data_IF_997857169330
#
_entry.id   IF_997857169330
#
_cell.length_a   1.000
_cell.length_b   1.000
_cell.length_c   1.000
_cell.angle_alpha   90.00
_cell.angle_beta   90.00
_cell.angle_gamma   90.00
#
_symmetry.space_group_name_H-M   'P 1'
#
loop_
_entity.id
_entity.type
_entity.pdbx_description
1 polymer ?
#
# COMPACT_ATOMS: atom_id res chain seq x y z
N UNK A 1 47.61 14.05 47.86
CA UNK A 1 46.17 13.90 48.04
C UNK A 1 45.51 14.55 46.72
N UNK A 2 45.27 13.62 45.65
CA UNK A 2 44.44 14.09 44.27
C UNK A 2 43.08 13.67 44.34
N UNK A 3 42.07 14.70 44.71
CA UNK A 3 40.88 15.48 44.93
C UNK A 3 40.09 14.19 42.97
N UNK A 4 39.99 13.16 42.99
CA UNK A 4 39.29 12.67 42.49
C UNK A 4 37.93 13.62 42.29
N UNK A 5 37.33 14.19 41.07
CA UNK A 5 35.89 14.66 40.69
C UNK A 5 34.93 14.01 40.00
N UNK A 6 34.08 13.54 40.94
CA UNK A 6 33.16 12.68 40.32
C UNK A 6 31.59 13.54 38.92
N UNK A 7 32.26 13.57 37.86
CA UNK A 7 30.99 13.87 36.78
C UNK A 7 30.19 12.70 37.00
N UNK A 8 28.70 12.98 37.53
CA UNK A 8 27.69 12.13 36.88
C UNK A 8 27.18 12.60 35.80
N UNK A 9 27.11 11.84 35.25
CA UNK A 9 26.11 11.97 34.05
C UNK A 9 24.78 12.09 34.22
N UNK A 10 23.79 13.09 33.51
CA UNK A 10 22.38 13.02 34.00
C UNK A 10 21.83 12.34 33.01
N UNK A 11 20.83 11.59 33.96
CA UNK A 11 20.21 10.26 33.02
C UNK A 11 19.24 11.09 31.88
N UNK A 12 18.78 10.42 30.86
CA UNK A 12 17.69 11.35 29.71
C UNK A 12 16.74 11.64 30.03
N UNK A 13 16.15 10.86 31.41
CA UNK A 13 15.28 11.30 31.27
C UNK A 13 15.10 13.14 32.82
N UNK A 14 16.06 13.34 32.81
CA UNK A 14 16.66 14.07 33.88
C UNK A 14 16.68 15.60 32.59
N UNK A 15 17.55 15.13 31.35
CA UNK A 15 17.76 16.01 30.26
C UNK A 15 16.53 16.68 29.55
N UNK A 16 15.33 15.43 29.31
CA UNK A 16 14.20 15.69 28.73
C UNK A 16 12.98 16.50 29.54
N UNK A 17 13.03 16.77 30.97
CA UNK A 17 12.56 17.41 31.87
C UNK A 17 13.25 18.95 32.31
N UNK A 18 14.55 18.88 32.33
CA UNK A 18 15.36 20.12 32.24
C UNK A 18 15.15 20.74 30.76
N UNK A 19 14.93 20.45 30.04
CA UNK A 19 14.95 20.79 28.43
C UNK A 19 13.18 22.06 28.04
N UNK A 20 12.12 21.01 28.63
CA UNK A 20 11.24 21.61 28.70
C UNK A 20 10.75 22.91 29.85
N UNK A 21 11.73 22.77 30.88
CA UNK A 21 11.09 23.98 31.38
C UNK A 21 11.98 25.65 31.25
N UNK A 22 13.03 25.42 30.18
CA UNK A 22 13.59 26.21 29.81
C UNK A 22 12.99 26.98 28.74
N UNK A 23 12.03 25.81 27.78
CA UNK A 23 11.63 26.85 26.46
C UNK A 23 10.41 27.33 26.79
N UNK A 24 9.73 27.24 28.03
CA UNK A 24 8.28 27.69 28.38
C UNK A 24 8.51 28.95 28.77
N UNK A 25 9.37 29.73 28.76
CA UNK A 25 9.85 30.91 29.37
C UNK A 25 9.62 32.31 28.13
N UNK A 26 10.00 32.31 27.09
CA UNK A 26 10.55 33.01 25.99
C UNK A 26 10.10 32.77 24.91
N UNK A 27 9.11 32.57 24.23
CA UNK A 27 8.00 32.31 22.92
C UNK A 27 7.06 33.16 23.33
N UNK A 28 6.43 34.05 23.04
CA UNK A 28 4.98 34.18 22.67
C UNK A 28 4.01 33.37 21.45
N UNK A 29 3.23 32.62 22.12
CA UNK A 29 2.98 31.36 20.82
C UNK A 29 3.18 30.01 21.75
N UNK A 30 3.71 30.04 23.10
CA UNK A 30 3.63 28.70 23.33
C UNK A 30 2.20 27.89 23.46
N UNK A 31 1.36 28.53 23.90
CA UNK A 31 -0.43 28.17 24.63
C UNK A 31 -0.50 27.46 22.82
N UNK A 32 -0.23 28.07 21.39
CA UNK A 32 -0.85 27.70 20.56
C UNK A 32 -0.17 25.97 20.41
N UNK A 33 0.61 25.78 20.07
CA UNK A 33 1.42 24.58 20.79
C UNK A 33 0.72 23.65 21.35
N UNK A 34 0.32 23.82 23.03
CA UNK A 34 -0.07 23.35 23.58
C UNK A 34 -2.10 22.91 23.19
N UNK A 35 -2.63 23.70 22.58
CA UNK A 35 -3.77 23.35 22.08
C UNK A 35 -3.89 22.79 21.12
N UNK A 36 -2.78 22.84 20.26
CA UNK A 36 -2.92 21.67 18.87
C UNK A 36 -2.11 20.17 18.95
N UNK A 37 -1.54 20.32 20.21
CA UNK A 37 -1.95 18.69 20.56
C UNK A 37 -2.75 18.13 21.43
N UNK A 38 -3.94 18.70 22.00
CA UNK A 38 -5.55 18.42 22.30
C UNK A 38 -6.18 18.27 21.57
N UNK A 39 -6.53 18.68 20.28
CA UNK A 39 -7.56 19.28 19.48
C UNK A 39 -7.34 18.03 18.41
N UNK A 40 -6.45 16.68 18.43
CA UNK A 40 -6.99 15.25 17.40
C UNK A 40 -8.20 15.01 18.15
N UNK A 41 -9.40 15.10 17.03
CA UNK A 41 -10.86 14.48 17.53
C UNK A 41 -10.14 12.72 17.26
N UNK A 42 -10.78 12.06 18.26
CA UNK A 42 -10.49 10.75 18.25
C UNK A 42 -10.83 9.78 17.02
N UNK A 43 -9.75 9.27 15.63
CA UNK A 43 -10.40 8.78 14.75
C UNK A 43 -11.85 7.79 15.05
N UNK A 44 -12.59 7.99 14.26
CA UNK A 44 -13.77 7.46 14.26
C UNK A 44 -13.55 5.68 14.36
N UNK A 45 -14.21 5.24 15.41
CA UNK A 45 -14.31 3.71 15.64
C UNK A 45 -15.22 3.28 14.44
N UNK A 46 -14.72 2.30 13.57
CA UNK A 46 -15.36 1.59 12.46
C UNK A 46 -15.14 0.09 13.03
N UNK A 47 -16.33 -0.33 13.09
CA UNK A 47 -16.85 -1.63 13.60
C UNK A 47 -15.22 -2.70 13.33
N UNK A 48 -14.17 -3.06 14.39
CA UNK A 48 -13.02 -3.82 13.97
C UNK A 48 -13.73 -5.28 13.96
N UNK A 49 -12.97 -5.99 13.08
CA UNK A 49 -13.35 -7.35 12.90
C UNK A 49 -12.66 -8.35 14.30
N UNK A 50 -13.64 -8.93 14.62
CA UNK A 50 -13.50 -10.05 15.81
C UNK A 50 -12.34 -11.01 15.29
N UNK A 51 -11.29 -11.07 16.57
CA UNK A 51 -9.92 -11.97 16.28
C UNK A 51 -10.99 -13.14 16.53
N UNK A 52 -10.33 -14.00 15.54
CA UNK A 52 -10.37 -15.44 15.47
C UNK A 52 -10.04 -15.96 16.75
N UNK A 53 -10.49 -16.91 17.56
CA UNK A 53 -9.59 -17.37 18.34
C UNK A 53 -8.22 -18.61 17.90
N UNK A 54 -8.64 -19.06 16.20
CA UNK A 54 -8.00 -19.81 15.58
C UNK A 54 -7.20 -18.91 14.34
N UNK A 55 -6.26 -19.21 14.34
CA UNK A 55 -5.24 -18.65 12.98
C UNK A 55 -5.79 -19.25 12.01
N UNK A 56 -6.22 -18.11 10.96
CA UNK A 56 -6.96 -18.44 9.66
C UNK A 56 -5.77 -18.20 8.53
N UNK A 57 -6.07 -19.95 7.76
CA UNK A 57 -5.50 -19.67 6.63
C UNK A 57 -5.57 -18.57 5.69
N UNK A 58 -4.34 -17.93 5.45
CA UNK A 58 -4.71 -16.56 4.19
C UNK A 58 -3.93 -17.27 2.74
N UNK A 59 -4.70 -17.67 1.68
CA UNK A 59 -4.24 -17.58 0.28
C UNK A 59 -3.54 -16.86 0.07
N UNK A 60 -2.02 -17.41 -0.81
CA UNK A 60 -1.00 -16.29 -1.65
C UNK A 60 -1.20 -16.95 -2.73
N UNK A 61 -1.21 -15.62 -3.48
CA UNK A 61 -1.63 -15.47 -4.64
C UNK A 61 -0.48 -14.44 -5.21
N UNK A 62 -0.22 -13.86 -6.70
CA UNK A 62 0.03 -13.30 -7.28
C UNK A 62 -0.06 -12.22 -8.10
N UNK A 63 0.34 -11.25 -8.19
CA UNK A 63 -0.37 -9.72 -9.27
C UNK A 63 0.08 -10.05 -10.56
N UNK A 64 -0.16 -9.77 -11.40
CA UNK A 64 0.33 -10.94 -13.12
C UNK A 64 1.53 -9.66 -13.61
N UNK A 65 1.17 -8.65 -13.78
CA UNK A 65 2.69 -7.74 -14.55
C UNK A 65 3.68 -8.80 -14.55
N UNK A 66 3.91 -8.93 -13.76
CA UNK A 66 5.54 -9.78 -13.43
C UNK A 66 5.34 -11.07 -14.71
N UNK A 67 4.33 -11.21 -15.27
CA UNK A 67 3.92 -12.57 -16.10
C UNK A 67 3.93 -11.70 -17.88
N UNK A 68 4.28 -10.74 -17.57
CA UNK A 68 3.17 -9.74 -18.94
C UNK A 68 3.56 -10.11 -20.31
N UNK A 69 4.90 -10.63 -20.78
CA UNK A 69 5.17 -11.82 -21.67
C UNK A 69 4.65 -12.58 -22.04
N UNK A 70 4.30 -13.65 -21.41
CA UNK A 70 3.22 -14.74 -20.99
C UNK A 70 1.72 -14.47 -21.97
N UNK A 71 1.36 -15.68 -22.69
CA UNK A 71 -0.11 -16.10 -22.80
C UNK A 71 -1.03 -16.21 -21.28
N UNK A 72 -2.20 -15.64 -21.37
CA UNK A 72 -2.82 -15.94 -20.22
C UNK A 72 -2.82 -17.93 -19.64
N UNK A 73 -2.65 -18.53 -20.51
CA UNK A 73 -2.86 -19.97 -20.56
C UNK A 73 -1.35 -20.21 -19.66
N UNK A 74 -0.03 -20.13 -20.65
CA UNK A 74 1.04 -20.13 -19.64
C UNK A 74 1.34 -19.77 -18.61
N UNK A 75 0.93 -18.54 -18.17
CA UNK A 75 1.26 -17.71 -16.99
C UNK A 75 0.02 -18.52 -15.80
N UNK A 76 -1.15 -19.03 -15.79
CA UNK A 76 -1.71 -20.09 -15.05
C UNK A 76 -0.95 -21.21 -15.32
N UNK A 77 -0.70 -21.70 -15.81
CA UNK A 77 0.30 -23.01 -15.95
C UNK A 77 1.37 -22.85 -14.76
N UNK A 78 1.96 -21.90 -14.79
CA UNK A 78 3.07 -21.46 -14.02
C UNK A 78 2.62 -20.98 -12.42
N UNK A 79 1.65 -20.35 -12.35
CA UNK A 79 0.91 -20.03 -11.06
C UNK A 79 0.59 -21.36 -10.22
N UNK A 80 -0.38 -21.96 -11.25
CA UNK A 80 -0.26 -23.42 -10.49
C UNK A 80 0.74 -24.64 -10.00
N UNK A 81 1.50 -24.40 -11.25
CA UNK A 81 2.90 -25.06 -10.69
C UNK A 81 3.63 -24.43 -9.48
N UNK A 82 3.54 -23.20 -9.08
CA UNK A 82 4.40 -22.51 -7.85
C UNK A 82 3.18 -22.84 -6.83
N UNK A 83 1.58 -23.79 -6.78
CA UNK A 83 0.69 -23.86 -5.72
C UNK A 83 0.50 -22.42 -5.39
N UNK A 84 0.19 -21.77 -5.82
CA UNK A 84 -0.37 -20.45 -5.74
C UNK A 84 -2.24 -20.42 -5.57
N UNK A 85 -2.75 -19.90 -5.13
CA UNK A 85 -4.30 -20.20 -4.80
C UNK A 85 -5.27 -18.98 -5.42
N UNK A 86 -4.70 -17.89 -6.03
CA UNK A 86 -5.01 -16.26 -6.23
C UNK A 86 -4.48 -15.89 -7.23
N UNK A 87 -5.01 -14.94 -7.72
CA UNK A 87 -4.47 -13.28 -8.75
C UNK A 87 -5.08 -12.74 -8.46
N UNK A 88 -4.37 -11.87 -8.50
CA UNK A 88 -4.80 -9.94 -8.77
C UNK A 88 -4.62 -9.71 -9.75
N UNK A 89 -4.79 -9.54 -10.76
CA UNK A 89 -5.11 -9.12 -12.62
C UNK A 89 -5.33 -7.77 -12.56
N UNK A 90 -4.36 -7.05 -13.15
CA UNK A 90 -4.47 -5.76 -14.03
C UNK A 90 -4.89 -5.26 -15.13
N UNK A 91 -6.07 -5.05 -14.72
CA UNK A 91 -7.01 -4.30 -15.77
C UNK A 91 -6.40 -2.62 -16.40
N UNK A 92 -5.19 -2.58 -16.47
CA UNK A 92 -4.97 -1.02 -17.29
C UNK A 92 -4.59 -0.04 -15.96
N UNK A 93 -3.87 1.33 -16.48
CA UNK A 93 -3.20 2.00 -15.57
C UNK A 93 -1.75 1.90 -15.80
N UNK A 94 -0.79 2.01 -14.87
CA UNK A 94 0.66 1.93 -14.51
C UNK A 94 1.05 0.63 -15.27
N UNK A 95 0.35 -0.51 -15.21
CA UNK A 95 0.52 -1.71 -15.72
C UNK A 95 -0.13 -1.81 -16.53
N UNK A 96 0.16 -2.47 -17.58
CA UNK A 96 -0.62 -3.07 -18.51
C UNK A 96 -1.31 -4.42 -18.04
N UNK A 97 -2.27 -4.52 -19.24
CA UNK A 97 -3.01 -5.19 -19.03
C UNK A 97 -3.15 -6.83 -20.26
N UNK A 98 -2.23 -7.26 -20.22
CA UNK A 98 -1.97 -8.22 -21.55
C UNK A 98 -3.07 -8.99 -21.00
N UNK A 99 -3.11 -9.73 -19.62
CA UNK A 99 -4.76 -11.41 -19.43
C UNK A 99 -5.59 -10.68 -19.64
N UNK A 100 -5.79 -9.52 -19.57
CA UNK A 100 -7.16 -8.86 -18.94
C UNK A 100 -7.85 -7.84 -20.18
N UNK A 101 -8.65 -8.44 -21.65
CA UNK A 101 -8.95 -7.63 -22.54
C UNK A 101 -10.46 -7.05 -21.96
N UNK A 102 -10.04 -5.72 -21.04
CA UNK A 102 -11.06 -5.11 -20.35
C UNK A 102 -12.53 -4.93 -21.06
N UNK A 103 -12.43 -4.21 -22.17
CA UNK A 103 -13.35 -3.67 -22.66
C UNK A 103 -14.27 -4.98 -23.81
N UNK A 104 -13.68 -6.34 -24.04
CA UNK A 104 -14.15 -7.19 -24.45
C UNK A 104 -14.92 -7.78 -23.42
N UNK A 105 -14.25 -7.94 -22.19
CA UNK A 105 -15.26 -8.98 -20.84
C UNK A 105 -16.06 -8.07 -20.64
N UNK A 106 -16.32 -7.00 -20.87
CA UNK A 106 -17.44 -6.06 -20.08
C UNK A 106 -18.76 -6.24 -21.26
N UNK A 107 -18.06 -5.96 -22.48
CA UNK A 107 -19.28 -6.19 -23.94
C UNK A 107 -19.73 -6.95 -23.87
N UNK A 108 -19.30 -8.71 -23.19
CA UNK A 108 -19.57 -10.17 -23.91
C UNK A 108 -19.22 -10.79 -22.23
N UNK A 109 -20.69 -10.92 -21.85
CA UNK A 109 -20.49 -11.83 -20.32
C UNK A 109 -20.63 -12.69 -20.50
N UNK A 110 -20.32 -13.72 -21.62
CA UNK A 110 -20.22 -15.27 -21.86
C UNK A 110 -18.71 -14.90 -22.09
N UNK A 111 -17.92 -14.31 -22.44
CA UNK A 111 -16.61 -14.21 -22.66
C UNK A 111 -15.86 -13.98 -21.07
N UNK A 112 -16.86 -12.89 -20.52
CA UNK A 112 -16.11 -13.15 -19.21
C UNK A 112 -15.51 -13.97 -18.19
N UNK A 113 -16.77 -14.53 -18.51
CA UNK A 113 -17.41 -16.14 -18.05
C UNK A 113 -16.63 -17.03 -17.92
N UNK A 114 -16.48 -17.31 -19.42
CA UNK A 114 -14.94 -18.02 -20.24
C UNK A 114 -14.08 -17.56 -19.69
N UNK A 115 -13.67 -16.77 -19.48
CA UNK A 115 -12.63 -15.96 -19.12
C UNK A 115 -12.14 -16.53 -17.33
N UNK A 116 -13.05 -16.37 -16.73
CA UNK A 116 -12.45 -16.42 -15.13
C UNK A 116 -12.63 -17.98 -14.87
N UNK A 117 -13.49 -18.75 -15.86
CA UNK A 117 -13.03 -20.47 -15.98
C UNK A 117 -11.82 -21.02 -16.18
N UNK A 118 -11.10 -20.08 -16.88
CA UNK A 118 -9.32 -20.47 -16.88
C UNK A 118 -9.04 -20.35 -15.96
N UNK A 119 -9.03 -19.97 -14.66
CA UNK A 119 -8.75 -19.66 -13.57
C UNK A 119 -9.25 -20.72 -12.34
N UNK A 120 -10.33 -20.55 -12.58
CA UNK A 120 -11.25 -21.78 -11.81
C UNK A 120 -10.75 -23.21 -12.13
N UNK A 121 -10.80 -23.51 -13.28
CA UNK A 121 -10.38 -24.79 -13.46
C UNK A 121 -8.84 -25.55 -13.52
N UNK A 122 -8.08 -24.32 -12.86
CA UNK A 122 -7.18 -24.79 -12.54
C UNK A 122 -6.62 -24.34 -11.00
N UNK A 123 -7.61 -24.17 -10.04
CA UNK A 123 -7.64 -24.12 -8.64
C UNK A 123 -7.50 -22.73 -8.47
N UNK A 124 -7.08 -21.42 -9.35
CA UNK A 124 -7.10 -20.33 -8.71
C UNK A 124 -8.34 -19.28 -8.78
N UNK A 125 -8.52 -18.58 -7.65
CA UNK A 125 -9.67 -17.61 -8.20
C UNK A 125 -9.05 -15.80 -8.47
N UNK A 126 -9.64 -15.59 -8.93
CA UNK A 126 -9.29 -13.75 -9.16
C UNK A 126 -9.61 -12.91 -7.92
N UNK A 127 -9.26 -13.03 -7.30
CA UNK A 127 -9.50 -12.42 -5.70
C UNK A 127 -9.78 -11.06 -6.30
N UNK A 128 -8.49 -9.98 -7.14
CA UNK A 128 -8.86 -8.80 -7.15
C UNK A 128 -8.64 -8.21 -8.83
N UNK A 129 -9.14 -7.36 -8.92
CA UNK A 129 -8.69 -6.54 -9.99
C UNK A 129 -8.10 -5.42 -9.75
N UNK A 130 -6.62 -4.76 -10.66
CA UNK A 130 -6.02 -3.62 -10.25
C UNK A 130 -6.05 -2.83 -11.58
N UNK A 131 -5.97 -1.02 -11.15
CA UNK A 131 -5.95 -0.37 -12.23
C UNK A 131 -5.43 0.90 -11.43
N UNK A 132 -4.26 0.74 -11.44
CA UNK A 132 -2.97 2.02 -10.92
C UNK A 132 -2.92 2.86 -11.71
N UNK A 133 -3.34 3.92 -11.43
CA UNK A 133 -3.64 5.04 -12.00
C UNK A 133 -3.67 6.67 -11.40
N UNK A 134 -4.13 7.52 -11.88
CA UNK A 134 -4.14 9.01 -11.13
C UNK A 134 -5.35 9.38 -11.94
N UNK A 135 -6.30 9.47 -11.20
CA UNK A 135 -7.96 10.13 -12.03
C UNK A 135 -7.70 11.06 -11.24
N UNK A 136 -7.17 11.68 -10.71
CA UNK A 136 -6.70 12.86 -10.22
C UNK A 136 -5.82 13.89 -10.13
N UNK A 137 -5.20 13.36 -11.91
CA UNK A 137 -4.08 13.63 -12.83
C UNK A 137 -4.34 15.23 -13.28
N UNK A 138 -3.37 16.21 -13.18
CA UNK A 138 -3.79 17.78 -13.46
C UNK A 138 -4.09 18.19 -14.76
N UNK A 139 -3.79 17.18 -15.68
CA UNK A 139 -3.35 16.98 -16.98
C UNK A 139 -5.31 16.27 -17.09
N UNK A 140 -6.03 16.95 -17.84
CA UNK A 140 -7.34 16.48 -18.07
C UNK A 140 -7.61 14.97 -18.76
N UNK A 141 -6.49 14.94 -19.77
CA UNK A 141 -6.70 13.64 -20.88
C UNK A 141 -6.40 12.37 -19.86
N UNK A 142 -5.39 12.61 -19.30
CA UNK A 142 -4.69 11.64 -18.22
C UNK A 142 -5.59 11.41 -17.30
N UNK A 143 -5.97 12.48 -16.51
CA UNK A 143 -7.28 11.95 -15.34
C UNK A 143 -8.49 11.10 -16.37
N UNK A 144 -8.94 11.73 -17.21
CA UNK A 144 -10.42 10.88 -17.77
C UNK A 144 -9.98 9.44 -18.23
N UNK A 145 -8.51 9.37 -18.65
CA UNK A 145 -8.24 7.79 -18.93
C UNK A 145 -8.18 6.85 -17.93
N UNK A 146 -7.59 7.38 -17.04
CA UNK A 146 -7.74 6.44 -15.41
C UNK A 146 -8.70 6.35 -15.08
N UNK A 147 -9.89 7.21 -14.66
CA UNK A 147 -11.46 7.49 -14.73
C UNK A 147 -12.14 6.79 -15.43
N UNK A 148 -11.53 6.53 -16.38
CA UNK A 148 -12.64 5.46 -17.22
C UNK A 148 -12.06 4.18 -17.38
N UNK A 149 -10.78 3.58 -16.84
CA UNK A 149 -10.14 2.75 -16.69
C UNK A 149 -10.91 2.00 -14.98
N UNK A 150 -10.88 2.69 -13.97
CA UNK A 150 -11.38 2.69 -12.99
C UNK A 150 -13.06 2.51 -13.28
N UNK A 151 -14.00 3.09 -13.68
CA UNK A 151 -14.91 2.73 -13.74
C UNK A 151 -15.73 1.51 -14.88
N UNK A 152 -14.97 0.85 -16.02
CA UNK A 152 -14.54 -0.35 -16.41
C UNK A 152 -14.05 -1.33 -15.68
N UNK A 153 -12.84 -0.89 -14.55
CA UNK A 153 -12.99 -2.18 -13.77
C UNK A 153 -13.86 -2.74 -12.77
N UNK A 154 -14.80 -1.50 -12.35
CA UNK A 154 -15.58 -1.92 -11.09
C UNK A 154 -17.06 -2.56 -12.17
N UNK A 155 -17.29 -1.95 -13.38
CA UNK A 155 -18.39 -3.03 -14.21
C UNK A 155 -17.90 -4.36 -14.66
N UNK A 156 -16.24 -4.34 -14.98
CA UNK A 156 -16.47 -5.67 -15.21
C UNK A 156 -16.14 -6.48 -12.98
N UNK A 157 -15.96 -6.14 -12.24
CA UNK A 157 -15.83 -6.61 -10.64
C UNK A 157 -17.23 -6.71 -10.64
N UNK A 158 -18.01 -6.53 -11.18
CA UNK A 158 -19.40 -6.81 -10.53
C UNK A 158 -20.21 -8.02 -11.67
N UNK A 159 -19.75 -7.96 -12.91
CA UNK A 159 -19.68 -9.27 -13.84
C UNK A 159 -19.22 -10.48 -13.24
N UNK A 160 -18.09 -10.20 -12.66
CA UNK A 160 -17.22 -11.17 -12.51
C UNK A 160 -17.12 -11.85 -10.94
N UNK A 161 -18.15 -10.79 -10.34
CA UNK A 161 -18.40 -11.17 -8.39
C UNK A 161 -17.53 -10.73 -7.85
N UNK A 162 -16.27 -9.90 -8.32
CA UNK A 162 -14.93 -9.29 -7.32
C UNK A 162 -15.63 -8.19 -6.29
N UNK A 163 -14.89 -8.37 -5.25
CA UNK A 163 -15.37 -7.18 -4.58
C UNK A 163 -14.57 -6.00 -4.14
N UNK A 164 -13.22 -6.71 -4.49
CA UNK A 164 -12.10 -5.96 -4.07
C UNK A 164 -11.42 -5.10 -5.36
N UNK A 165 -11.14 -4.00 -5.90
CA UNK A 165 -10.31 -3.42 -6.16
C UNK A 165 -9.39 -2.57 -5.93
N UNK A 166 -8.12 -2.53 -6.72
CA UNK A 166 -6.76 -1.76 -6.66
C UNK A 166 -6.39 -1.09 -6.89
N UNK A 167 -5.72 0.26 -6.46
CA UNK A 167 -5.40 1.28 -7.36
C UNK A 167 -4.56 2.46 -6.44
N UNK A 168 -3.84 3.39 -7.07
CA UNK A 168 -3.24 4.53 -6.56
C UNK A 168 -4.69 5.47 -5.86
N UNK A 169 -4.07 6.64 -5.42
CA UNK A 169 -5.00 7.27 -4.51
C UNK A 169 -5.54 8.88 -5.47
N UNK A 170 -4.18 8.56 -6.31
CA UNK A 170 -3.42 9.73 -7.43
C UNK A 170 -2.81 10.99 -6.40
N UNK A 171 -2.81 11.82 -7.51
CA UNK A 171 -1.82 13.00 -7.02
C UNK A 171 -2.19 14.45 -7.84
N UNK A 172 -2.72 15.46 -7.57
CA UNK A 172 -3.12 16.61 -8.24
C UNK A 172 -1.70 17.39 -8.68
N UNK A 173 -2.01 18.40 -9.06
CA UNK A 173 -1.02 19.38 -9.05
C UNK A 173 -1.25 20.34 -7.59
N UNK A 174 -0.43 21.20 -7.65
CA UNK A 174 -0.32 22.40 -6.11
C UNK A 174 -1.05 23.43 -6.55
N UNK A 175 -1.87 23.17 -8.00
CA UNK A 175 -2.57 24.85 -7.88
C UNK A 175 -3.51 23.80 -9.32
N UNK A 176 -4.55 24.93 -9.89
CA UNK A 176 -5.76 24.65 -10.94
C UNK A 176 -5.00 24.64 -12.47
N UNK A 177 -3.49 25.59 -12.04
CA UNK A 177 -2.61 26.02 -13.59
C UNK A 177 -2.12 25.01 -13.85
N UNK A 178 -1.62 23.79 -12.93
CA UNK A 178 -0.42 22.93 -13.25
C UNK A 178 -0.77 21.94 -14.17
N UNK A 179 0.10 21.19 -14.74
CA UNK A 179 -0.18 20.85 -15.64
C UNK A 179 0.49 19.00 -15.18
N UNK A 180 1.32 18.99 -14.12
CA UNK A 180 2.14 17.62 -13.91
C UNK A 180 1.81 17.99 -12.35
N UNK A 181 1.62 16.40 -11.78
CA UNK A 181 1.79 16.08 -10.12
C UNK A 181 2.78 16.88 -9.07
N UNK A 182 2.03 17.15 -8.23
CA UNK A 182 2.91 17.83 -7.09
C UNK A 182 2.72 17.12 -5.93
N UNK A 183 3.74 16.07 -5.65
CA UNK A 183 3.77 15.45 -4.28
C UNK A 183 3.68 16.34 -3.31
N UNK A 184 2.68 16.73 -2.14
CA UNK A 184 3.58 17.71 -1.20
C UNK A 184 3.52 16.73 0.19
N UNK A 185 4.72 16.18 0.92
CA UNK A 185 4.28 15.64 2.33
C UNK A 185 5.08 16.50 3.39
N UNK A 186 5.76 17.95 3.28
CA UNK A 186 6.27 18.76 3.91
C UNK A 186 5.49 20.07 3.35
N UNK A 187 4.28 20.52 4.84
CA UNK A 187 3.98 21.49 4.50
C UNK A 187 4.34 23.01 5.02
N UNK A 188 5.84 22.83 5.02
CA UNK A 188 6.84 24.41 4.90
C UNK A 188 7.52 24.68 3.54
N UNK A 189 7.50 25.56 2.88
CA UNK A 189 6.90 27.21 3.57
C UNK A 189 5.08 27.07 3.47
N UNK A 190 4.70 28.07 4.13
CA UNK A 190 3.28 27.92 4.24
C UNK A 190 2.54 27.74 2.97
N UNK A 191 2.96 28.12 1.64
CA UNK A 191 2.46 27.86 0.74
C UNK A 191 1.96 26.11 0.17
N UNK A 192 3.13 25.00 0.75
CA UNK A 192 2.90 23.84 0.22
C UNK A 192 1.45 23.63 1.40
N UNK A 193 1.37 24.31 2.91
CA UNK A 193 0.46 23.75 3.46
C UNK A 193 -0.91 24.22 2.40
N UNK A 194 -1.16 25.31 1.74
CA UNK A 194 -2.28 25.74 1.58
C UNK A 194 -2.79 24.93 -0.42
N UNK A 195 -1.61 24.65 -1.14
CA UNK A 195 -1.60 23.56 -1.74
C UNK A 195 -2.09 22.67 -1.28
N UNK A 196 -1.34 21.59 -0.84
CA UNK A 196 -1.96 20.15 0.14
C UNK A 196 -3.34 20.47 0.22
N UNK A 197 -3.80 21.43 1.08
CA UNK A 197 -5.19 22.05 1.58
C UNK A 197 -6.19 21.85 0.15
N UNK A 198 -5.33 22.27 -0.47
CA UNK A 198 -6.42 22.70 -1.76
C UNK A 198 -6.43 21.25 -2.60
N UNK A 199 -5.50 20.39 -3.06
CA UNK A 199 -5.33 19.34 -3.28
C UNK A 199 -6.41 18.18 -2.75
N UNK A 200 -6.77 18.33 -1.31
CA UNK A 200 -7.59 17.03 -0.75
C UNK A 200 -9.08 17.99 -0.85
N UNK A 201 -8.83 18.91 -0.37
CA UNK A 201 -10.54 19.21 -0.61
C UNK A 201 -11.04 19.90 -1.93
N UNK A 202 -10.36 19.95 -2.86
CA UNK A 202 -10.72 20.25 -4.49
C UNK A 202 -10.53 19.20 -4.98
N UNK A 203 -10.18 18.10 -4.68
CA UNK A 203 -9.37 17.08 -6.23
C UNK A 203 -9.61 15.86 -5.69
N UNK A 204 -9.27 15.26 -4.40
CA UNK A 204 -8.96 14.12 -4.04
C UNK A 204 -10.13 13.74 -3.42
N UNK A 205 -10.73 14.41 -2.14
CA UNK A 205 -11.96 13.64 -1.14
C UNK A 205 -13.48 13.84 -2.56
N UNK A 206 -13.67 14.92 -3.51
CA UNK A 206 -14.54 14.58 -4.40
C UNK A 206 -14.49 13.69 -4.81
N UNK A 207 -13.88 13.58 -5.87
CA UNK A 207 -13.60 11.94 -6.63
C UNK A 207 -13.17 10.81 -5.75
N UNK A 208 -13.04 10.60 -4.68
CA UNK A 208 -13.25 9.48 -3.87
C UNK A 208 -14.82 8.65 -3.22
N UNK A 209 -15.01 10.00 -2.82
CA UNK A 209 -16.68 10.10 -2.74
C UNK A 209 -17.44 9.52 -4.22
N UNK A 210 -17.18 10.10 -4.86
CA UNK A 210 -18.29 9.56 -6.31
C UNK A 210 -17.62 8.14 -6.72
N UNK A 211 -16.54 8.00 -6.44
CA UNK A 211 -15.73 6.62 -7.05
C UNK A 211 -16.27 5.50 -6.03
N UNK A 212 -16.16 5.82 -4.57
CA UNK A 212 -17.03 5.06 -3.95
C UNK A 212 -18.31 4.61 -4.30
N UNK A 213 -19.05 5.60 -4.35
CA UNK A 213 -20.30 5.53 -4.05
C UNK A 213 -20.94 4.74 -5.78
N UNK A 214 -20.20 5.01 -7.08
CA UNK A 214 -20.11 4.49 -8.27
C UNK A 214 -19.79 2.96 -7.27
N UNK A 215 -18.52 2.77 -7.10
CA UNK A 215 -18.30 1.63 -6.73
C UNK A 215 -19.35 0.59 -5.68
N UNK A 216 -19.64 1.15 -4.80
CA UNK A 216 -20.87 0.41 -4.23
C UNK A 216 -22.19 0.01 -5.11
N UNK A 217 -22.51 0.96 -5.71
CA UNK A 217 -23.97 0.18 -6.88
C UNK A 217 -23.56 -0.49 -7.61
N UNK A 218 -22.27 -0.83 -8.14
CA UNK A 218 -21.89 -1.81 -8.41
C UNK A 218 -21.73 -3.50 -7.57
N UNK A 219 -21.71 -3.03 -6.43
CA UNK A 219 -21.86 -4.60 -5.66
C UNK A 219 -19.96 -4.61 -5.90
N UNK A 220 -19.54 -3.52 -5.68
CA UNK A 220 -17.83 -3.57 -5.16
C UNK A 220 -18.20 -2.71 -4.35
N UNK A 221 -17.32 -3.44 -3.00
CA UNK A 221 -17.31 -2.66 -1.59
C UNK A 221 -15.87 -2.26 -0.85
N UNK A 222 -15.21 -2.74 -1.60
CA UNK A 222 -13.58 -2.47 -1.30
C UNK A 222 -12.64 -2.33 -2.22
N UNK A 223 -12.10 -0.68 -1.86
CA UNK A 223 -11.46 -0.04 -2.69
C UNK A 223 -10.19 0.15 -1.84
N UNK A 224 -9.13 -0.59 -2.20
CA UNK A 224 -7.77 -0.77 -1.59
C UNK A 224 -6.71 -0.13 -2.22
N UNK A 225 -6.65 1.18 -1.53
CA UNK A 225 -6.03 1.92 -2.17
C UNK A 225 -4.13 1.36 -1.83
N UNK A 226 -2.90 1.77 -2.67
CA UNK A 226 -2.15 1.38 -2.15
C UNK A 226 -1.12 2.69 -1.05
N UNK A 227 -0.73 2.34 -0.12
CA UNK A 227 0.06 3.87 0.18
C UNK A 227 1.27 3.76 -0.34
N UNK A 228 1.27 4.55 -1.42
CA UNK A 228 2.74 4.66 -2.97
C UNK A 228 3.38 5.86 -2.87
N UNK A 229 4.49 6.46 -2.70
CA UNK A 229 5.18 7.50 -3.12
C UNK A 229 4.55 7.62 -4.04
N UNK A 230 4.49 9.44 -4.14
CA UNK A 230 3.98 10.44 -5.19
C UNK A 230 2.68 10.21 -5.44
N UNK A 231 1.97 9.87 -4.51
CA UNK A 231 0.27 9.49 -4.10
C UNK A 231 0.07 10.46 -2.70
N UNK A 232 -1.00 10.74 -2.75
CA UNK A 232 -1.79 11.94 -1.89
C UNK A 232 -1.93 10.69 -0.62
N UNK A 233 -2.57 9.46 -0.56
CA UNK A 233 -2.26 8.21 0.13
C UNK A 233 -1.03 8.09 0.02
N UNK A 234 0.17 7.73 1.00
CA UNK A 234 1.51 7.25 0.86
C UNK A 234 1.62 6.92 2.30
N UNK A 235 0.44 6.61 3.28
CA UNK A 235 1.16 6.52 4.67
C UNK A 235 -0.14 5.46 5.47
N UNK A 236 -0.36 5.03 6.58
CA UNK A 236 -1.43 4.84 6.98
C UNK A 236 -2.40 6.38 7.40
N UNK A 237 -1.86 7.56 7.75
CA UNK A 237 -2.38 8.74 8.23
C UNK A 237 -3.65 8.91 7.39
N UNK A 238 -2.57 9.20 6.12
CA UNK A 238 -3.17 9.48 4.76
C UNK A 238 -4.14 8.85 4.26
N UNK A 239 -4.14 7.47 4.37
CA UNK A 239 -5.31 6.82 3.91
C UNK A 239 -6.57 6.74 4.69
N UNK A 240 -6.65 6.75 6.32
CA UNK A 240 -7.27 7.31 7.17
C UNK A 240 -8.05 8.55 6.79
N UNK A 241 -7.01 9.57 6.89
CA UNK A 241 -7.80 10.93 6.14
C UNK A 241 -8.70 11.08 4.74
N UNK A 242 -8.28 10.34 4.14
CA UNK A 242 -9.51 9.64 3.15
C UNK A 242 -10.57 9.15 3.31
N UNK A 243 -10.37 7.64 3.82
CA UNK A 243 -11.64 6.69 4.68
C UNK A 243 -12.48 7.41 5.03
N UNK A 244 -11.67 8.28 6.10
CA UNK A 244 -12.91 9.26 6.81
C UNK A 244 -13.50 10.65 5.94
N UNK A 245 -13.49 11.18 5.12
CA UNK A 245 -13.74 11.54 4.26
C UNK A 245 -14.59 11.00 3.28
N UNK A 246 -14.26 9.99 2.97
CA UNK A 246 -15.11 9.78 1.60
C UNK A 246 -15.43 8.28 1.77
N UNK A 247 -15.06 7.37 2.77
CA UNK A 247 -16.48 6.12 3.46
C UNK A 247 -15.43 5.22 3.43
N UNK A 248 -16.28 4.20 4.20
CA UNK A 248 -15.63 3.30 4.54
C UNK A 248 -15.73 2.10 3.92
N UNK A 249 -15.57 2.35 1.95
CA UNK A 249 -15.18 1.36 1.20
C UNK A 249 -13.65 1.71 0.68
N UNK A 250 -13.13 2.66 1.30
CA UNK A 250 -11.46 3.13 0.83
C UNK A 250 -10.86 2.59 2.01
N UNK A 251 -10.21 1.52 1.87
CA UNK A 251 -9.01 1.03 2.47
C UNK A 251 -7.62 0.88 1.92
N UNK A 252 -7.22 -0.16 2.97
CA UNK A 252 -5.34 -0.66 2.17
C UNK A 252 -5.03 -1.20 1.03
N UNK A 253 -4.31 -0.86 0.29
CA UNK A 253 -3.77 -2.47 -0.47
C UNK A 253 -2.24 -2.25 0.26
N UNK A 254 -2.10 -2.76 1.62
CA UNK A 254 -1.13 -2.88 2.30
C UNK A 254 0.36 -3.34 1.64
N UNK A 255 1.00 -2.51 1.11
CA UNK A 255 2.74 -2.82 0.47
C UNK A 255 3.44 -2.04 1.61
N UNK A 256 4.02 -2.81 2.27
CA UNK A 256 4.47 -2.37 3.15
C UNK A 256 6.24 -2.32 2.64
N UNK A 257 6.59 -2.58 1.78
CA UNK A 257 7.97 -2.07 0.69
C UNK A 257 8.25 -0.81 0.67
N UNK A 258 6.78 0.11 1.02
CA UNK A 258 6.85 1.67 0.82
C UNK A 258 6.82 2.32 1.95
N UNK A 259 6.68 1.41 3.28
CA UNK A 259 6.77 2.19 4.43
C UNK A 259 7.92 1.53 4.78
N UNK A 260 8.74 0.52 5.16
CA UNK A 260 10.05 0.24 5.43
C UNK A 260 10.80 1.74 5.34
N UNK A 261 10.69 2.25 4.56
CA UNK A 261 11.90 3.23 4.22
C UNK A 261 11.12 4.45 4.93
N UNK A 262 9.98 4.26 5.03
CA UNK A 262 9.50 5.92 6.03
C UNK A 262 9.71 5.43 7.48
N UNK A 263 10.01 4.42 8.10
CA UNK A 263 10.17 4.12 9.20
C UNK A 263 9.44 3.36 9.97
N UNK A 264 8.31 2.35 9.02
CA UNK A 264 7.60 2.51 10.30
C UNK A 264 7.60 0.89 10.29
N UNK A 265 6.59 0.89 11.51
CA UNK A 265 6.97 -1.01 11.67
C UNK A 265 5.64 -1.28 11.05
N UNK A 266 6.00 -2.31 10.64
CA UNK A 266 5.30 -3.24 9.46
C UNK A 266 4.03 -3.95 10.07
N UNK A 267 4.18 -4.65 11.51
CA UNK A 267 3.28 -5.25 12.45
C UNK A 267 2.24 -3.99 13.10
N UNK A 268 2.67 -3.30 13.75
CA UNK A 268 2.25 -2.01 13.79
C UNK A 268 1.25 -1.43 13.16
N UNK A 269 1.90 -1.30 11.53
CA UNK A 269 0.85 -0.72 10.72
C UNK A 269 -0.62 -1.86 10.27
N UNK A 270 -0.08 -3.23 10.59
CA UNK A 270 -0.68 -4.17 10.24
C UNK A 270 -2.27 -4.05 11.37
N UNK A 271 -1.79 -4.06 12.84
CA UNK A 271 -2.22 -4.14 13.60
C UNK A 271 -3.18 -2.68 14.02
N UNK A 272 -2.97 -1.41 13.49
CA UNK A 272 -3.58 0.03 13.33
C UNK A 272 -4.60 -0.24 12.02
N UNK A 273 -4.17 -0.28 11.00
CA UNK A 273 -5.18 -0.66 9.80
C UNK A 273 -6.06 -1.84 10.07
N UNK A 274 -5.92 -2.90 10.52
CA UNK A 274 -7.21 -3.80 10.86
C UNK A 274 -7.96 -3.61 12.01
N UNK A 275 -7.01 -2.77 12.78
CA UNK A 275 -8.65 -2.23 14.32
C UNK A 275 -9.45 -1.86 13.54
N UNK A 276 -8.99 -1.36 12.29
CA UNK A 276 -10.00 -0.26 11.77
C UNK A 276 -11.22 -0.90 10.99
N UNK A 277 -10.67 -2.25 10.50
CA UNK A 277 -11.24 -2.75 9.23
C UNK A 277 -10.96 -2.07 8.17
N UNK A 278 -9.69 -1.93 8.05
CA UNK A 278 -9.01 -0.76 6.94
C UNK A 278 -8.01 -1.84 5.91
N UNK A 279 -7.54 -2.99 6.50
CA UNK A 279 -7.29 -3.57 5.26
C UNK A 279 -7.85 -4.65 4.11
N UNK A 280 -7.95 -4.05 3.09
CA UNK A 280 -8.48 -4.96 1.78
C UNK A 280 -7.89 -5.41 1.06
N UNK A 281 -6.57 -5.19 0.73
CA UNK A 281 -6.01 -6.21 0.26
C UNK A 281 -4.02 -6.06 0.54
N UNK A 282 -3.55 -6.92 0.16
CA UNK A 282 -1.24 -6.74 0.70
C UNK A 282 -0.80 -7.36 -0.22
N UNK A 283 0.31 -6.56 -0.66
CA UNK A 283 1.31 -6.67 -1.46
C UNK A 283 2.29 -7.37 -0.44
N UNK A 284 2.94 -8.90 -1.49
CA UNK A 284 3.66 -8.91 -0.27
C UNK A 284 5.41 -8.91 -1.13
N UNK A 285 6.27 -7.65 -1.25
CA UNK A 285 7.28 -6.96 -1.64
C UNK A 285 7.99 -6.94 -0.35
N UNK A 286 9.07 -7.02 -0.47
CA UNK A 286 10.46 -6.71 0.66
C UNK A 286 11.05 -5.58 -0.27
N UNK A 287 11.56 -4.80 0.68
CA UNK A 287 13.14 -3.94 0.39
C UNK A 287 14.21 -3.72 1.19
N UNK A 288 15.30 -4.18 0.42
CA UNK A 288 16.48 -3.79 1.22
C UNK A 288 17.63 -2.53 1.22
N UNK A 289 17.79 -2.41 2.52
CA UNK A 289 18.58 -0.91 2.56
C UNK A 289 19.98 -0.96 2.78
N UNK A 290 20.40 0.33 1.68
CA UNK A 290 22.28 0.10 1.77
C UNK A 290 22.54 1.35 2.52
N UNK A 291 23.42 0.21 4.13
CA UNK A 291 23.31 1.48 5.35
C UNK A 291 24.32 2.62 5.08
N UNK A 292 25.33 2.34 4.44
CA UNK A 292 26.24 3.00 3.60
C UNK A 292 25.53 4.23 3.04
N UNK A 293 24.89 3.91 2.21
CA UNK A 293 24.26 5.43 1.23
C UNK A 293 23.03 6.36 2.26
N UNK A 294 22.46 4.87 2.77
CA UNK A 294 21.51 5.96 3.69
C UNK A 294 22.15 6.59 4.99
N UNK A 295 23.13 6.35 5.39
CA UNK A 295 23.74 7.25 6.32
C UNK A 295 24.76 8.37 5.78
N UNK A 296 25.07 8.68 3.76
CA UNK A 296 24.92 9.86 3.23
C UNK A 296 24.19 10.48 2.70
N UNK A 297 23.24 10.33 2.49
CA UNK A 297 22.21 10.70 1.43
C UNK A 297 20.41 10.28 2.05
N UNK A 298 20.53 9.65 2.89
CA UNK A 298 19.27 9.53 3.84
C UNK A 298 18.30 8.65 2.59
N UNK A 299 17.38 8.00 3.34
CA UNK A 299 16.28 6.91 2.37
C UNK A 299 15.72 7.32 1.33
N UNK A 300 15.69 8.68 0.59
CA UNK A 300 14.98 9.03 -0.12
C UNK A 300 15.45 8.29 -2.09
N UNK A 301 16.50 8.13 -1.94
CA UNK A 301 17.16 7.64 -3.25
C UNK A 301 17.23 5.88 -3.93
N UNK A 302 16.12 6.16 -4.34
CA UNK A 302 15.69 4.54 -4.40
C UNK A 302 16.27 4.20 -5.87
N UNK A 303 16.37 2.83 -6.18
CA UNK A 303 16.89 2.48 -7.10
C UNK A 303 15.85 1.14 -8.23
N UNK A 304 15.48 1.66 -9.13
CA UNK A 304 14.45 0.43 -10.05
C UNK A 304 15.78 -0.62 -10.67
N UNK A 305 16.73 -0.10 -11.20
CA UNK A 305 17.46 -0.82 -12.02
C UNK A 305 19.17 -0.79 -11.28
N UNK A 306 19.66 -2.06 -11.83
CA UNK A 306 20.89 -2.55 -10.85
C UNK A 306 22.27 -1.67 -10.96
N UNK A 307 21.84 -0.69 -12.32
CA UNK A 307 22.83 0.81 -12.60
C UNK A 307 22.61 1.51 -11.52
N UNK A 308 21.47 1.46 -10.80
CA UNK A 308 21.88 2.44 -9.76
C UNK A 308 21.60 2.13 -8.78
N UNK A 309 22.21 1.29 -8.11
CA UNK A 309 22.25 0.29 -6.71
C UNK A 309 23.58 1.23 -6.12
N UNK A 310 24.40 1.39 -6.89
CA UNK A 310 25.83 1.92 -6.07
C UNK A 310 25.49 3.36 -5.60
N UNK A 311 24.56 4.22 -6.04
CA UNK A 311 23.74 5.27 -5.13
C UNK A 311 23.08 5.42 -4.13
N UNK A 312 22.55 4.30 -4.57
CA UNK A 312 20.85 3.75 -4.39
C UNK A 312 20.83 3.88 -2.65
N UNK A 313 20.04 4.11 -1.55
CA UNK A 313 19.49 3.89 -0.31
C UNK A 313 19.11 2.60 -0.30
N UNK A 314 17.89 2.32 -0.88
CA UNK A 314 16.67 1.16 -0.70
C UNK A 314 16.53 0.79 -2.48
N UNK A 315 16.19 -0.47 -2.30
CA UNK A 315 15.81 -1.10 -3.75
C UNK A 315 14.71 -2.11 -2.92
N UNK A 316 14.03 -2.60 -4.31
CA UNK A 316 12.77 -3.71 -4.03
C UNK A 316 13.23 -4.91 -4.28
N UNK A 317 13.15 -5.60 -3.16
CA UNK A 317 13.33 -7.33 -3.76
C UNK A 317 12.13 -8.11 -3.36
N UNK A 318 12.59 -9.64 -3.74
CA UNK A 318 11.90 -10.53 -3.26
C UNK A 318 11.82 -10.74 -1.91
N UNK A 319 10.51 -11.65 -1.25
CA UNK A 319 10.29 -11.29 0.20
C UNK A 319 11.18 -12.00 0.49
N UNK A 320 11.70 -11.79 1.93
CA UNK A 320 13.05 -12.64 2.26
C UNK A 320 14.36 -12.54 1.98
N UNK A 321 14.60 -11.38 0.77
CA UNK A 321 15.79 -10.92 0.48
C UNK A 321 15.89 -9.57 0.86
N UNK A 322 14.98 -8.90 1.40
CA UNK A 322 15.34 -7.84 2.21
C UNK A 322 14.76 -7.86 3.44
N UNK A 323 14.81 -8.60 4.12
CA UNK A 323 14.21 -9.17 5.58
C UNK A 323 14.03 -10.25 5.86
N UNK A 324 14.53 -10.54 7.41
CA UNK A 324 14.47 -12.33 7.88
C UNK A 324 13.30 -12.76 7.55
N UNK A 325 13.06 -14.33 7.52
CA UNK A 325 11.77 -14.96 7.53
C UNK A 325 11.30 -14.81 8.55
N UNK A 326 12.33 -14.66 9.70
CA UNK A 326 11.47 -13.73 11.11
C UNK A 326 10.50 -12.91 11.16
N UNK A 327 11.18 -12.10 10.50
CA UNK A 327 9.89 -10.45 10.59
C UNK A 327 9.00 -10.83 9.40
N UNK A 328 8.87 -11.33 8.69
CA UNK A 328 7.97 -12.14 7.42
C UNK A 328 6.82 -13.07 7.97
N UNK A 329 7.41 -13.88 9.10
CA UNK A 329 6.89 -14.65 9.90
C UNK A 329 5.77 -13.74 10.54
N UNK A 330 6.19 -12.64 11.58
CA UNK A 330 5.84 -11.42 12.43
C UNK A 330 4.84 -10.91 11.76
N UNK A 331 5.39 -11.04 10.27
CA UNK A 331 4.05 -9.75 9.56
C UNK A 331 2.72 -10.52 9.11
N UNK A 332 2.96 -11.81 8.43
CA UNK A 332 2.02 -12.64 7.88
C UNK A 332 1.01 -13.25 9.75
N UNK A 333 1.57 -13.29 10.76
CA UNK A 333 1.09 -13.37 11.86
C UNK A 333 0.02 -11.98 12.11
N UNK A 334 0.37 -10.97 11.74
CA UNK A 334 -0.08 -10.19 11.92
C UNK A 334 -1.08 -10.16 11.39
N UNK A 335 -1.44 -9.89 10.24
CA UNK A 335 -2.45 -10.29 8.93
C UNK A 335 -3.32 -11.63 9.51
N UNK A 336 -3.02 -12.62 9.90
CA UNK A 336 -3.93 -13.60 10.73
C UNK A 336 -4.73 -13.32 11.90
N UNK A 337 -3.80 -12.80 12.70
CA UNK A 337 -4.09 -11.61 14.01
C UNK A 337 -5.39 -10.68 14.15
N UNK A 338 -5.16 -9.86 12.96
CA UNK A 338 -6.33 -9.08 12.88
C UNK A 338 -7.81 -9.59 11.82
N UNK A 339 -7.49 -10.61 11.55
CA UNK A 339 -8.26 -11.51 10.60
C UNK A 339 -8.21 -11.19 9.54
N UNK A 340 -8.02 -10.74 8.62
CA UNK A 340 -7.58 -10.35 7.57
C UNK A 340 -7.43 -11.62 6.07
N UNK A 341 -8.73 -11.48 5.61
CA UNK A 341 -9.44 -11.73 4.67
C UNK A 341 -9.47 -12.10 3.09
N UNK A 342 -8.23 -10.83 2.58
CA UNK A 342 -8.13 -11.07 1.38
C UNK A 342 -6.56 -11.86 0.99
N UNK A 343 -6.05 -11.56 0.40
CA UNK A 343 -4.82 -12.90 -0.21
C UNK A 343 -3.63 -11.65 0.10
N UNK A 344 -2.30 -12.84 0.52
CA UNK A 344 -0.66 -12.71 0.69
C UNK A 344 -0.38 -12.25 -1.19
N UNK A 345 -0.53 -11.51 -2.05
CA UNK A 345 -0.45 -10.91 -3.04
C UNK A 345 1.36 -11.06 -3.32
N UNK A 346 1.94 -11.71 -4.38
CA UNK A 346 3.20 -11.34 -4.30
C UNK A 346 2.91 -10.42 -5.87
N UNK A 347 4.00 -9.31 -5.09
CA UNK A 347 4.45 -8.29 -6.21
C UNK A 347 5.79 -8.19 -6.10
N UNK A 348 6.34 -8.45 -7.79
CA UNK A 348 8.03 -8.67 -7.64
C UNK A 348 8.24 -8.02 -8.62
N UNK A 349 9.09 -6.69 -8.13
CA UNK A 349 9.35 -5.30 -9.15
C UNK A 349 11.23 -5.77 -8.33
N UNK A 350 11.74 -6.84 -7.70
CA UNK A 350 13.27 -6.87 -7.78
C UNK A 350 14.12 -6.78 -8.57
N UNK A 351 15.26 -5.90 -9.08
CA UNK A 351 15.80 -5.46 -10.10
C UNK A 351 17.34 -6.11 -10.81
N UNK A 352 17.42 -7.62 -9.18
CA UNK A 352 18.61 -8.20 -9.11
C UNK A 352 17.98 -9.68 -9.59
N UNK A 353 16.64 -9.96 -8.81
CA UNK A 353 16.60 -10.92 -9.30
C UNK A 353 15.03 -11.07 -10.52
N UNK A 354 15.25 -12.07 -11.21
CA UNK A 354 14.75 -11.89 -12.84
C UNK A 354 13.05 -12.11 -11.99
N UNK A 355 12.28 -11.60 -12.59
CA UNK A 355 10.72 -11.52 -12.64
C UNK A 355 10.20 -12.78 -11.67
N UNK A 356 10.32 -13.90 -12.59
CA UNK A 356 9.70 -15.42 -12.56
C UNK A 356 10.05 -15.70 -11.38
N UNK A 357 11.58 -15.64 -11.16
CA UNK A 357 12.62 -16.37 -10.05
C UNK A 357 12.13 -15.72 -8.73
N UNK A 358 12.10 -14.00 -8.87
CA UNK A 358 11.50 -13.49 -7.50
C UNK A 358 10.13 -13.99 -7.03
N UNK A 359 9.48 -14.22 -7.78
CA UNK A 359 8.12 -14.69 -7.34
C UNK A 359 7.86 -16.43 -6.69
N UNK A 360 9.22 -17.32 -7.37
CA UNK A 360 9.26 -18.55 -6.99
C UNK A 360 9.76 -18.26 -5.38
N UNK A 361 10.88 -17.62 -4.91
CA UNK A 361 11.15 -17.48 -3.61
C UNK A 361 10.44 -17.04 -2.93
N UNK A 362 9.43 -15.89 -3.26
CA UNK A 362 8.81 -15.01 -2.55
C UNK A 362 7.59 -16.08 -1.88
N UNK A 363 7.19 -17.13 -2.66
CA UNK A 363 6.16 -18.05 -2.89
C UNK A 363 6.53 -19.50 -1.94
N UNK A 364 8.12 -19.67 -1.73
CA UNK A 364 8.40 -20.56 -0.83
C UNK A 364 8.52 -20.12 0.34
N UNK A 365 9.25 -18.36 0.54
CA UNK A 365 9.21 -18.34 1.68
C UNK A 365 7.69 -17.65 2.58
N UNK A 366 6.85 -17.37 2.25
CA UNK A 366 5.23 -17.06 2.21
C UNK A 366 4.57 -18.40 2.65
N UNK A 367 4.96 -19.91 1.82
CA UNK A 367 4.49 -21.02 2.46
C UNK A 367 5.25 -21.97 3.36
N UNK A 368 6.49 -21.16 3.82
CA UNK A 368 6.73 -21.59 4.80
C UNK A 368 6.36 -21.03 6.08
N UNK A 369 6.80 -20.13 5.67
CA UNK A 369 5.97 -19.26 7.06
C UNK A 369 4.11 -19.47 7.29
N UNK A 370 3.43 -19.42 6.67
CA UNK A 370 2.46 -19.53 6.91
C UNK A 370 2.01 -20.76 7.00
N UNK A 371 2.53 -22.30 6.99
CA UNK A 371 2.86 -23.78 7.26
C UNK A 371 3.33 -23.62 8.82
N UNK A 372 4.42 -23.40 9.10
CA UNK A 372 5.03 -22.78 10.47
C UNK A 372 4.15 -22.20 11.36
N UNK A 373 3.45 -21.27 10.99
CA UNK A 373 2.40 -20.25 11.89
C UNK A 373 0.81 -21.00 11.97
N UNK A 374 0.47 -22.17 11.14
CA UNK A 374 -0.78 -23.33 11.29
C UNK A 374 -0.57 -24.25 11.98
N UNK A 375 1.01 -24.58 12.19
CA UNK A 375 1.03 -26.16 12.70
C UNK A 375 1.45 -25.94 14.26
N UNK A 376 1.98 -24.34 14.59
CA UNK A 376 1.91 -23.90 16.09
C UNK A 376 0.01 -23.67 16.74
#
# INVERSE_FOLDING_TARGET
>A
MKKQSKNSAMGRREFLAATSSLLAAAVPGAEMIAHAANSEAPLPSFPAAKPSGTLRKIPIGVFDPVYDHLSLDAMLDKVTALGLEAMEIGTGGYPNNPHCPLDELIADRAKARAWQKKFEDRGIRVATLSCHGNPVHPDPKHAQKDKDTFQKTVLLAEILGVKVIVGFSGCPGGTPQDTQPNWITYRWPPEYAQMQDWQWKEKVIPYWKDAAKFAREHGVKRLALEMHPNFVVYNPRTLMKLREAAGEEIGANCDLSHLFWQGCDPVEVIHFLGKQGAIFHAHMKDTVFFPENVNKYGVLNFAFATNELDLASETFRAVGYGHSASLWKSIVKAYMDVGFEGILSIENEDPILAGEVGVERAAYVLKNVRKELLDE
#
